data_IF_928480439523
#
_entry.id   IF_928480439523
#
_cell.length_a   1.000
_cell.length_b   1.000
_cell.length_c   1.000
_cell.angle_alpha   90.00
_cell.angle_beta   90.00
_cell.angle_gamma   90.00
#
_symmetry.space_group_name_H-M   'P 1'
#
loop_
_entity.id
_entity.type
_entity.pdbx_description
1 polymer ?
#
# COMPACT_ATOMS: atom_id res chain seq x y z
N UNK A 1 16.12 -34.78 -11.98
CA UNK A 1 15.23 -33.47 -12.27
C UNK A 1 14.54 -32.95 -13.35
N UNK A 2 13.29 -32.96 -13.46
CA UNK A 2 12.81 -32.57 -14.50
C UNK A 2 12.12 -31.27 -14.41
N UNK A 3 12.52 -30.00 -15.83
CA UNK A 3 11.45 -28.30 -15.11
C UNK A 3 10.54 -28.66 -14.82
N UNK A 4 9.64 -29.60 -15.94
CA UNK A 4 8.33 -29.56 -15.98
C UNK A 4 7.40 -29.82 -14.32
N UNK A 5 8.14 -30.48 -13.90
CA UNK A 5 7.86 -30.43 -12.24
C UNK A 5 7.78 -29.26 -11.47
N UNK A 6 8.33 -27.91 -12.06
CA UNK A 6 8.11 -26.49 -11.41
C UNK A 6 7.11 -26.56 -11.19
N UNK A 7 6.29 -25.79 -10.22
CA UNK A 7 5.09 -25.38 -9.55
C UNK A 7 5.26 -23.83 -9.28
N UNK A 8 4.24 -23.09 -10.17
CA UNK A 8 4.49 -21.63 -9.95
C UNK A 8 2.52 -21.47 -9.41
N UNK A 9 2.80 -21.11 -8.25
CA UNK A 9 1.67 -20.11 -7.74
C UNK A 9 1.55 -18.85 -7.84
N UNK A 10 0.77 -18.10 -8.31
CA UNK A 10 0.57 -16.48 -8.59
C UNK A 10 0.23 -16.17 -7.35
N UNK A 11 0.79 -15.16 -6.67
CA UNK A 11 -0.39 -14.97 -5.14
C UNK A 11 -1.41 -13.71 -5.45
N UNK A 12 -1.77 -13.26 -6.50
CA UNK A 12 -2.57 -12.53 -7.09
C UNK A 12 -3.82 -12.84 -6.60
N UNK A 13 -3.65 -14.54 -7.64
CA UNK A 13 -4.49 -15.63 -7.47
C UNK A 13 -5.73 -15.49 -6.55
N UNK A 14 -4.86 -15.66 -5.49
CA UNK A 14 -5.09 -15.99 -4.20
C UNK A 14 -6.04 -15.16 -3.54
N UNK A 15 -5.45 -13.42 -3.68
CA UNK A 15 -6.04 -12.22 -3.20
C UNK A 15 -7.21 -12.53 -3.66
N UNK A 16 -7.46 -12.16 -5.10
CA UNK A 16 -8.36 -12.41 -6.17
C UNK A 16 -10.03 -13.49 -5.88
N UNK A 17 -9.41 -14.73 -5.57
CA UNK A 17 -10.10 -15.58 -5.22
C UNK A 17 -11.06 -15.61 -3.91
N UNK A 18 -10.45 -14.85 -2.76
CA UNK A 18 -10.97 -13.90 -1.34
C UNK A 18 -11.67 -13.07 -2.11
N UNK A 19 -11.21 -11.99 -2.67
CA UNK A 19 -12.31 -10.98 -3.49
C UNK A 19 -13.55 -11.28 -4.01
N UNK A 20 -13.26 -12.48 -5.02
CA UNK A 20 -14.43 -12.70 -5.88
C UNK A 20 -15.57 -13.76 -4.69
N UNK A 21 -15.06 -14.59 -3.76
CA UNK A 21 -15.58 -15.08 -2.59
C UNK A 21 -16.36 -13.86 -1.44
N UNK A 22 -15.92 -12.64 -1.13
CA UNK A 22 -16.37 -11.55 -0.50
C UNK A 22 -17.04 -11.20 -1.39
N UNK A 23 -17.27 -10.83 -2.38
CA UNK A 23 -18.11 -10.32 -3.23
C UNK A 23 -19.72 -11.24 -3.42
N UNK A 24 -19.44 -12.83 -3.29
CA UNK A 24 -20.33 -13.43 -2.92
C UNK A 24 -21.04 -13.60 -1.73
N UNK A 25 -22.33 -14.44 -2.16
CA UNK A 25 -23.46 -14.69 -0.84
C UNK A 25 -22.40 -15.42 0.40
N UNK A 26 -21.38 -16.38 -0.12
CA UNK A 26 -20.69 -17.71 0.14
C UNK A 26 -20.34 -17.27 1.64
N UNK A 27 -20.55 -18.51 2.78
CA UNK A 27 -20.64 -18.07 4.32
C UNK A 27 -18.68 -18.46 4.27
N UNK A 28 -18.24 -17.75 5.33
CA UNK A 28 -16.85 -17.46 5.59
C UNK A 28 -15.89 -18.87 6.11
N UNK A 29 -17.41 -19.72 6.56
CA UNK A 29 -16.81 -21.34 6.95
C UNK A 29 -17.07 -22.28 5.92
N UNK A 30 -16.78 -22.30 4.54
CA UNK A 30 -17.44 -22.99 3.89
C UNK A 30 -16.58 -22.35 2.60
N UNK A 31 -15.38 -23.82 1.70
CA UNK A 31 -14.54 -23.34 1.08
C UNK A 31 -14.87 -23.37 -0.73
N UNK A 32 -15.12 -22.14 -0.70
CA UNK A 32 -15.12 -21.10 -2.09
C UNK A 32 -13.97 -21.60 -3.23
N UNK A 33 -13.94 -21.88 -4.12
CA UNK A 33 -13.18 -23.03 -5.18
C UNK A 33 -14.05 -21.95 -6.31
N UNK A 34 -12.53 -21.66 -7.29
CA UNK A 34 -12.14 -21.45 -8.79
C UNK A 34 -11.70 -22.56 -9.19
N UNK A 35 -11.70 -22.98 -10.05
CA UNK A 35 -10.99 -24.06 -11.32
C UNK A 35 -10.46 -23.33 -12.55
N UNK A 36 -9.35 -23.07 -12.41
CA UNK A 36 -8.36 -22.31 -13.58
C UNK A 36 -8.27 -23.15 -15.38
N UNK A 37 -8.09 -22.92 -16.43
CA UNK A 37 -8.34 -22.97 -17.63
C UNK A 37 -7.30 -24.03 -17.70
N UNK A 38 -5.72 -23.84 -16.91
CA UNK A 38 -4.77 -24.90 -16.72
C UNK A 38 -4.81 -25.98 -15.58
N UNK A 39 -5.89 -26.41 -15.29
CA UNK A 39 -6.32 -27.19 -14.63
C UNK A 39 -5.86 -27.24 -13.10
N UNK A 40 -5.54 -25.92 -12.46
CA UNK A 40 -5.28 -25.52 -11.26
C UNK A 40 -6.40 -24.85 -10.62
N UNK A 41 -6.83 -25.68 -9.60
CA UNK A 41 -7.95 -25.30 -8.41
C UNK A 41 -7.10 -24.43 -6.86
N UNK A 42 -7.88 -23.39 -6.71
CA UNK A 42 -7.83 -22.34 -5.66
C UNK A 42 -9.05 -22.64 -5.04
N UNK A 43 -8.42 -22.92 -3.68
CA UNK A 43 -10.07 -22.73 -2.95
C UNK A 43 -9.51 -22.15 -2.10
N UNK A 44 -9.97 -21.13 -1.16
CA UNK A 44 -10.41 -20.12 0.25
C UNK A 44 -11.54 -20.89 1.00
N UNK A 45 -10.86 -20.79 2.37
CA UNK A 45 -12.39 -20.78 3.27
C UNK A 45 -11.60 -19.63 4.88
N UNK A 46 -12.04 -19.46 5.35
CA UNK A 46 -12.25 -18.59 6.65
C UNK A 46 -11.54 -17.11 5.45
N UNK A 47 -10.90 -16.23 6.62
CA UNK A 47 -10.22 -14.93 6.38
C UNK A 47 -9.02 -14.81 6.05
N UNK A 48 -8.15 -15.64 5.77
CA UNK A 48 -6.71 -16.24 5.55
C UNK A 48 -6.15 -14.30 5.00
N UNK A 49 -4.63 -14.15 5.54
CA UNK A 49 -4.24 -12.94 4.94
C UNK A 49 -2.80 -13.58 4.76
N UNK A 50 -2.34 -12.98 3.31
CA UNK A 50 -1.34 -13.35 2.94
C UNK A 50 -0.19 -12.50 3.51
N UNK A 51 -0.05 -11.66 4.52
CA UNK A 51 0.50 -10.79 5.23
C UNK A 51 1.34 -11.61 6.60
N UNK A 52 0.09 -12.08 6.97
CA UNK A 52 0.70 -12.96 8.08
C UNK A 52 0.44 -14.72 7.68
N UNK A 53 1.15 -15.17 6.90
CA UNK A 53 1.33 -16.54 6.47
C UNK A 53 2.07 -17.66 7.52
N UNK A 54 1.79 -18.19 8.09
CA UNK A 54 2.44 -19.18 9.09
C UNK A 54 3.01 -20.17 8.97
N UNK A 55 2.38 -20.95 8.21
CA UNK A 55 2.85 -21.76 7.63
C UNK A 55 2.26 -22.45 6.37
N UNK A 56 3.17 -23.83 5.01
CA UNK A 56 3.04 -23.91 4.25
C UNK A 56 2.90 -25.40 4.35
N UNK A 57 2.00 -26.05 3.72
CA UNK A 57 1.77 -27.57 3.78
C UNK A 57 1.77 -27.34 2.30
N UNK A 58 2.98 -29.17 1.67
CA UNK A 58 2.51 -29.42 0.09
C UNK A 58 2.82 -31.19 0.66
N UNK A 59 1.50 -31.29 -0.43
CA UNK A 59 1.18 -32.87 -0.44
C UNK A 59 1.29 -33.41 -1.85
N UNK A 60 0.81 -34.58 -1.77
CA UNK A 60 0.57 -35.26 -2.91
C UNK A 60 -0.57 -36.33 -2.33
N UNK A 61 -1.30 -35.73 -3.51
CA UNK A 61 -2.65 -36.86 -3.54
C UNK A 61 -2.80 -38.06 -4.31
N UNK A 62 -2.48 -39.23 -4.28
CA UNK A 62 -2.63 -40.32 -5.48
C UNK A 62 -4.56 -40.43 -5.82
N UNK A 63 -4.68 -39.96 -6.58
CA UNK A 63 -6.09 -40.20 -7.48
C UNK A 63 -6.43 -41.35 -8.26
N UNK A 64 -5.39 -42.10 -8.27
CA UNK A 64 -5.78 -42.88 -9.30
C UNK A 64 -5.80 -44.50 -8.21
N UNK A 65 -6.16 -45.79 -8.79
CA UNK A 65 -6.49 -47.36 -7.61
C UNK A 65 -5.54 -47.90 -8.81
N UNK A 66 -4.84 -48.49 -8.12
CA UNK A 66 -4.37 -49.23 -6.96
C UNK A 66 -3.29 -48.14 -6.09
N UNK A 67 -3.37 -47.99 -4.79
CA UNK A 67 -2.02 -47.64 -4.21
C UNK A 67 -0.74 -47.75 -4.85
N UNK A 68 -0.27 -46.93 -4.87
CA UNK A 68 1.06 -46.66 -5.28
C UNK A 68 1.97 -46.00 -4.36
N UNK A 69 2.88 -46.69 -4.29
CA UNK A 69 4.08 -46.14 -3.00
C UNK A 69 5.47 -45.31 -4.39
N UNK A 70 5.70 -44.22 -3.66
CA UNK A 70 6.53 -43.09 -4.23
C UNK A 70 7.49 -42.15 -3.12
N UNK A 71 8.04 -42.15 -3.36
CA UNK A 71 8.58 -40.42 -2.82
C UNK A 71 8.54 -39.42 -3.76
N UNK A 72 7.92 -38.13 -3.17
CA UNK A 72 8.26 -37.13 -3.31
C UNK A 72 8.93 -36.05 -2.77
N UNK A 73 10.18 -35.33 -3.41
CA UNK A 73 10.95 -34.42 -3.18
C UNK A 73 10.97 -33.29 -3.66
N UNK A 74 10.71 -32.33 -2.25
CA UNK A 74 10.42 -30.95 -2.94
C UNK A 74 11.66 -29.75 -2.68
N UNK A 75 12.12 -29.18 -3.36
CA UNK A 75 13.20 -28.61 -2.96
C UNK A 75 13.01 -26.80 -3.77
N UNK A 76 13.37 -26.53 -2.61
CA UNK A 76 13.82 -24.69 -2.90
C UNK A 76 12.25 -24.25 -2.96
N UNK A 77 11.62 -23.35 -2.14
CA UNK A 77 10.72 -22.92 -2.10
C UNK A 77 10.91 -21.17 -1.47
N UNK A 78 10.62 -20.35 -3.16
CA UNK A 78 11.13 -18.44 -3.19
C UNK A 78 9.57 -18.09 -3.40
N UNK A 79 9.81 -16.60 -2.98
CA UNK A 79 9.38 -16.06 -3.83
C UNK A 79 10.49 -15.18 -4.83
N UNK A 80 9.72 -14.96 -6.62
CA UNK A 80 10.15 -14.43 -7.44
C UNK A 80 9.10 -13.15 -7.71
N UNK A 81 9.52 -12.19 -8.47
CA UNK A 81 8.77 -11.78 -9.10
C UNK A 81 8.09 -10.68 -8.31
N UNK A 82 9.34 -10.03 -7.28
CA UNK A 82 8.49 -8.92 -6.45
C UNK A 82 8.38 -7.54 -7.10
N UNK A 83 7.43 -6.90 -7.31
CA UNK A 83 7.40 -4.97 -7.46
C UNK A 83 8.52 -4.61 -6.61
N UNK A 84 9.40 -4.18 -7.78
CA UNK A 84 10.08 -3.62 -7.22
C UNK A 84 10.20 -1.93 -8.09
N UNK A 85 8.79 -1.76 -8.19
CA UNK A 85 8.42 -0.40 -9.03
C UNK A 85 8.71 0.54 -7.79
N UNK A 86 9.99 1.78 -8.70
CA UNK A 86 10.17 2.55 -7.20
C UNK A 86 9.05 3.97 -7.34
N UNK A 87 8.82 4.48 -6.05
CA UNK A 87 8.10 5.92 -6.16
C UNK A 87 8.89 7.65 -6.45
N UNK A 88 7.86 8.17 -6.14
CA UNK A 88 8.52 9.59 -6.26
C UNK A 88 8.20 10.25 -4.98
N UNK A 89 9.35 11.32 -4.25
CA UNK A 89 8.68 12.54 -3.65
C UNK A 89 9.29 13.66 -4.16
N UNK A 90 8.47 14.58 -3.63
CA UNK A 90 8.95 15.89 -3.60
C UNK A 90 8.67 16.56 -2.36
N UNK A 91 9.60 17.38 -2.27
CA UNK A 91 8.71 18.65 -1.05
C UNK A 91 9.46 20.27 -1.36
N UNK A 92 8.69 21.32 -1.27
CA UNK A 92 8.80 22.33 -1.79
C UNK A 92 8.26 23.33 -0.43
N UNK A 93 9.00 24.34 -0.34
CA UNK A 93 8.60 25.42 0.66
C UNK A 93 8.92 26.68 -0.22
N UNK A 94 8.24 27.87 0.07
CA UNK A 94 8.33 29.19 -0.59
C UNK A 94 7.99 30.01 0.77
N UNK A 95 8.87 30.96 0.61
CA UNK A 95 8.38 32.05 2.03
C UNK A 95 8.55 33.30 1.31
N UNK A 96 7.67 34.31 1.47
CA UNK A 96 7.24 35.38 0.97
C UNK A 96 7.47 36.47 1.98
N UNK A 97 7.81 37.82 1.87
CA UNK A 97 8.44 38.65 2.76
C UNK A 97 7.41 40.04 2.03
N UNK A 98 6.14 40.60 2.46
CA UNK A 98 5.33 41.15 1.62
C UNK A 98 5.77 42.31 2.35
N UNK A 99 7.28 42.43 2.50
CA UNK A 99 7.57 44.03 3.28
C UNK A 99 6.78 44.18 4.70
N UNK A 100 6.39 45.31 5.11
CA UNK A 100 5.68 45.67 6.05
C UNK A 100 4.57 45.17 6.45
N UNK A 101 3.86 44.50 5.66
CA UNK A 101 2.56 43.85 5.49
C UNK A 101 2.48 42.56 6.62
N UNK A 102 3.57 41.53 6.42
CA UNK A 102 3.91 40.65 7.00
C UNK A 102 4.63 40.01 6.18
N UNK A 103 4.40 38.71 6.74
CA UNK A 103 5.00 37.35 5.89
C UNK A 103 4.30 35.97 5.15
N UNK A 104 4.31 35.19 4.28
CA UNK A 104 3.34 34.31 3.68
C UNK A 104 4.11 33.05 3.74
N UNK A 105 4.15 31.77 4.56
CA UNK A 105 5.12 30.85 4.12
C UNK A 105 3.95 29.90 3.55
N UNK A 106 4.32 29.32 2.30
CA UNK A 106 3.59 28.17 1.71
C UNK A 106 4.51 26.71 1.88
N UNK A 107 4.47 25.55 2.15
CA UNK A 107 4.83 24.73 2.06
C UNK A 107 4.17 23.34 1.51
N UNK A 108 4.68 22.23 0.61
CA UNK A 108 4.13 21.17 0.19
C UNK A 108 4.95 20.43 0.15
N UNK A 109 4.49 18.96 0.62
CA UNK A 109 5.54 17.77 0.65
C UNK A 109 4.36 16.31 0.50
N UNK A 110 4.98 15.62 -1.16
CA UNK A 110 4.29 14.81 -1.08
C UNK A 110 4.97 13.83 -1.49
N UNK A 111 4.78 12.34 -1.20
CA UNK A 111 5.60 11.20 -1.89
C UNK A 111 4.42 10.16 -2.39
N UNK A 112 4.75 9.41 -3.54
CA UNK A 112 4.16 8.04 -4.06
C UNK A 112 4.40 6.79 -3.01
N UNK A 113 3.76 5.57 -3.47
CA UNK A 113 3.79 4.51 -3.01
C UNK A 113 5.33 3.91 -3.72
N UNK A 114 6.01 3.26 -3.22
CA UNK A 114 7.72 2.49 -3.74
C UNK A 114 8.24 3.47 -3.62
N UNK A 115 8.46 4.86 -2.78
CA UNK A 115 8.94 5.77 -2.76
C UNK A 115 9.89 5.25 -1.73
N UNK A 116 11.39 5.47 -1.28
CA UNK A 116 12.30 5.13 -0.21
C UNK A 116 13.71 5.53 -0.29
N UNK A 117 14.46 5.67 0.33
CA UNK A 117 15.60 6.07 0.59
C UNK A 117 17.01 4.49 0.16
N UNK A 118 17.99 4.73 -0.61
CA UNK A 118 19.01 3.92 -1.36
C UNK A 118 19.16 2.48 -0.67
N UNK A 119 19.31 3.14 0.90
CA UNK A 119 20.03 1.80 1.78
C UNK A 119 18.18 0.63 2.61
N UNK A 120 16.86 1.76 2.18
CA UNK A 120 15.46 0.84 2.34
C UNK A 120 15.24 -0.22 1.41
N UNK A 121 15.23 -1.64 1.60
CA UNK A 121 14.85 -2.67 1.03
C UNK A 121 13.53 -2.87 0.41
N UNK A 122 12.77 -3.62 -0.56
CA UNK A 122 11.77 -2.79 -1.25
C UNK A 122 10.18 -3.00 -0.49
N UNK A 123 10.54 -4.18 0.73
CA UNK A 123 9.27 -4.22 1.85
C UNK A 123 9.44 -3.08 2.64
N UNK A 124 10.14 -2.38 3.20
CA UNK A 124 10.05 -1.24 4.03
C UNK A 124 10.17 0.20 2.89
N UNK A 125 9.89 0.42 2.13
CA UNK A 125 9.44 1.29 1.33
C UNK A 125 8.11 1.92 2.03
N UNK A 126 7.69 3.29 1.58
CA UNK A 126 5.88 3.55 1.74
C UNK A 126 4.91 2.68 1.02
N UNK A 127 3.98 2.20 0.99
CA UNK A 127 3.19 1.79 1.06
C UNK A 127 1.97 2.33 0.73
N UNK A 128 1.89 4.03 0.67
CA UNK A 128 0.93 4.86 0.75
C UNK A 128 1.14 6.32 -0.46
N UNK A 129 0.34 6.59 -0.90
CA UNK A 129 0.59 7.95 -1.47
C UNK A 129 -0.31 9.14 -0.21
N UNK A 130 0.78 9.99 -0.47
CA UNK A 130 0.85 10.83 0.68
C UNK A 130 1.05 12.03 -0.28
N UNK A 131 0.20 13.09 0.45
CA UNK A 131 0.23 14.61 0.11
C UNK A 131 -0.08 15.75 1.24
N UNK A 132 0.85 16.36 1.58
CA UNK A 132 0.64 17.36 2.66
C UNK A 132 0.59 18.83 1.68
N UNK A 133 0.15 20.02 2.22
CA UNK A 133 0.21 21.36 1.97
C UNK A 133 0.32 21.98 3.53
N UNK A 134 0.71 22.82 3.51
CA UNK A 134 0.85 24.19 4.79
C UNK A 134 1.04 25.33 3.80
N UNK A 135 -0.38 26.33 4.20
CA UNK A 135 0.21 27.87 4.83
C UNK A 135 -0.36 28.55 5.62
N UNK A 136 0.88 29.12 6.18
CA UNK A 136 0.95 29.97 7.02
C UNK A 136 0.94 31.97 6.85
N UNK A 137 0.37 32.49 7.54
CA UNK A 137 0.30 33.88 7.11
C UNK A 137 0.27 34.76 8.23
N UNK A 138 1.25 35.73 8.41
CA UNK A 138 1.56 36.72 9.47
C UNK A 138 1.14 37.91 9.05
N UNK A 139 -0.03 38.60 9.08
CA UNK A 139 -0.29 39.44 8.54
C UNK A 139 -0.45 41.09 9.64
N UNK A 140 0.31 41.95 9.57
CA UNK A 140 0.09 43.58 9.90
C UNK A 140 -0.88 44.43 9.86
N UNK A 141 -2.53 43.93 9.58
CA UNK A 141 -3.19 44.17 8.91
C UNK A 141 -3.40 46.12 9.16
N UNK A 142 -3.14 46.27 10.16
CA UNK A 142 -2.84 48.06 10.76
C UNK A 142 -2.41 48.80 10.04
N UNK A 143 -1.17 48.29 8.90
CA UNK A 143 -0.49 48.85 8.14
C UNK A 143 -1.44 49.43 7.00
N UNK A 144 -2.51 48.47 6.63
CA UNK A 144 -3.79 49.26 5.99
C UNK A 144 -4.49 49.95 5.75
N UNK A 145 -4.51 50.64 7.07
CA UNK A 145 -5.33 51.69 7.98
C UNK A 145 -4.37 53.04 7.78
N UNK A 146 -5.40 53.69 7.77
CA UNK A 146 -4.52 55.14 7.61
C UNK A 146 -3.92 55.40 9.12
N UNK A 147 -2.92 56.11 8.85
CA UNK A 147 -1.70 56.05 9.53
C UNK A 147 -2.09 57.37 10.57
N UNK A 148 -2.98 57.96 10.57
CA UNK A 148 -3.76 58.88 11.79
C UNK A 148 -4.13 58.12 12.88
N UNK A 149 -4.54 56.76 12.82
CA UNK A 149 -5.15 55.80 13.74
C UNK A 149 -4.24 55.45 14.68
N UNK A 150 -2.78 55.07 14.29
CA UNK A 150 -2.06 54.63 14.64
C UNK A 150 -2.38 52.66 15.50
N UNK A 151 -2.63 52.19 14.82
CA UNK A 151 -3.49 50.87 15.42
C UNK A 151 -2.52 49.89 14.75
N UNK A 152 -2.12 48.77 15.40
CA UNK A 152 -1.46 47.69 15.05
C UNK A 152 -2.44 46.81 15.32
N UNK A 153 -2.53 45.41 14.27
CA UNK A 153 -3.20 44.57 14.38
C UNK A 153 -2.60 43.21 13.50
N UNK A 154 -1.67 42.58 14.41
CA UNK A 154 -1.25 41.72 13.98
C UNK A 154 -2.61 40.28 13.73
N UNK A 155 -2.54 39.81 12.59
CA UNK A 155 -3.10 38.53 12.57
C UNK A 155 -2.32 37.61 11.94
N UNK A 156 -2.36 36.20 12.44
CA UNK A 156 -2.17 35.02 12.29
C UNK A 156 -2.92 34.12 11.84
N UNK A 157 -2.83 33.90 10.68
CA UNK A 157 -3.25 32.62 10.35
C UNK A 157 -3.00 31.41 9.17
N UNK A 158 -3.46 29.94 9.79
CA UNK A 158 -2.28 28.56 9.48
C UNK A 158 -3.86 27.32 8.47
N UNK A 159 -3.46 27.06 7.62
CA UNK A 159 -4.18 26.03 7.69
C UNK A 159 -3.33 25.10 6.87
N UNK A 160 -3.58 23.59 7.18
CA UNK A 160 -2.84 22.55 6.86
C UNK A 160 -3.29 21.76 6.34
N UNK A 161 -3.17 20.89 5.35
CA UNK A 161 -4.15 19.16 4.87
C UNK A 161 -3.38 18.62 4.65
N UNK A 162 -3.53 17.31 4.88
CA UNK A 162 -2.88 16.11 4.82
C UNK A 162 -3.61 15.28 4.18
N UNK A 163 -3.84 14.11 3.29
CA UNK A 163 -4.39 13.49 2.96
C UNK A 163 -3.30 12.00 2.29
N UNK A 164 -3.71 10.83 3.08
CA UNK A 164 -2.75 9.98 3.21
C UNK A 164 -3.91 8.54 1.66
N UNK A 165 -3.11 7.69 1.03
CA UNK A 165 -4.28 6.85 0.67
C UNK A 165 -2.99 5.81 0.46
N UNK A 166 -3.86 5.14 1.37
CA UNK A 166 -2.76 3.65 1.36
C UNK A 166 -3.35 2.24 0.08
N UNK A 167 -1.99 2.04 -0.32
CA UNK A 167 -2.42 1.09 -1.43
C UNK A 167 -3.08 -0.37 -1.34
N UNK A 168 -2.95 -1.06 0.24
CA UNK A 168 -3.74 -1.84 0.83
C UNK A 168 -5.31 -1.25 1.97
N UNK A 169 -6.52 -2.21 1.57
CA UNK A 169 -6.65 -1.97 2.88
C UNK A 169 -6.61 -1.95 4.57
N UNK A 170 -6.82 -1.13 5.41
CA UNK A 170 -6.11 -0.97 6.36
C UNK A 170 -6.97 -2.53 7.44
N UNK A 171 -7.54 -2.64 6.97
CA UNK A 171 -8.39 -3.75 7.84
C UNK A 171 -8.18 -5.15 6.88
N UNK A 172 -7.85 -5.03 5.91
CA UNK A 172 -7.41 -6.35 5.27
C UNK A 172 -6.71 -6.53 4.20
N UNK A 173 -4.97 -6.58 4.86
CA UNK A 173 -3.54 -6.23 4.20
C UNK A 173 -3.26 -6.90 3.11
N UNK A 174 -4.02 -7.97 2.54
CA UNK A 174 -3.60 -8.68 1.31
C UNK A 174 -4.52 -8.19 0.11
N UNK A 175 -5.61 -6.60 0.31
CA UNK A 175 -6.76 -6.44 -0.87
C UNK A 175 -6.48 -4.92 -0.70
#
# INVERSE_FOLDING_TARGET
WNPSNSLELNLDRLTKIKQARNSSSSALGQIFREVQPNGHVYSVMGNPNLGEVRGILLGVENTESPAACGEVWVNELRLSSLDENGGYAALGRVDVNLADLGTLSVSANAHTKGFGTLEQRVNERYRDNFFQFDVAANLEIGKLLPKKWGMSIPVFASYTQAVSTPEYDPYDQDI
#
